data_IF_672876114178
#
_entry.id   IF_672876114178
#
_cell.length_a   1.000
_cell.length_b   1.000
_cell.length_c   1.000
_cell.angle_alpha   90.00
_cell.angle_beta   90.00
_cell.angle_gamma   90.00
#
_symmetry.space_group_name_H-M   'P 1'
#
loop_
_entity.id
_entity.type
_entity.pdbx_description
1 polymer ?
#
# COMPACT_ATOMS: atom_id res chain seq x y z
N UNK A 1 13.66 18.42 8.33
CA UNK A 1 14.71 17.01 8.22
C UNK A 1 13.96 15.95 7.90
N UNK A 2 12.79 15.67 8.31
CA UNK A 2 11.96 14.56 8.29
C UNK A 2 11.57 13.94 6.29
N UNK A 3 10.81 15.09 6.13
CA UNK A 3 10.32 14.73 4.79
C UNK A 3 11.69 14.93 3.69
N UNK A 4 12.90 15.60 4.04
CA UNK A 4 14.21 14.68 3.31
C UNK A 4 14.96 13.33 3.42
N UNK A 5 14.31 12.44 4.62
CA UNK A 5 14.55 11.25 4.59
C UNK A 5 13.93 10.57 4.20
N UNK A 6 12.88 10.47 3.31
CA UNK A 6 12.08 9.59 2.71
C UNK A 6 11.09 10.29 1.79
N UNK A 7 11.17 11.34 0.77
CA UNK A 7 10.29 11.73 -0.36
C UNK A 7 10.09 11.10 -1.28
N UNK A 8 10.37 9.66 -1.43
CA UNK A 8 10.05 8.66 -2.24
C UNK A 8 8.66 7.84 -1.79
N UNK A 9 8.92 7.39 -0.59
CA UNK A 9 7.95 7.03 0.07
C UNK A 9 6.22 8.27 0.53
N UNK A 10 6.93 9.40 0.89
CA UNK A 10 5.92 10.18 0.98
C UNK A 10 5.24 10.26 -0.32
N UNK A 11 5.76 10.05 -1.69
CA UNK A 11 5.11 10.54 -3.06
C UNK A 11 4.01 9.16 -3.56
N UNK A 12 5.00 8.41 -3.42
CA UNK A 12 3.92 7.24 -3.27
C UNK A 12 2.75 6.91 -2.17
N UNK A 13 3.33 7.50 -1.28
CA UNK A 13 1.60 7.44 -0.45
C UNK A 13 0.59 8.36 -0.31
N UNK A 14 1.29 9.92 -1.11
CA UNK A 14 0.25 10.58 -1.54
C UNK A 14 -0.56 10.31 -2.42
N UNK A 15 0.24 9.43 -3.59
CA UNK A 15 -0.40 8.95 -5.19
C UNK A 15 -1.09 8.13 -4.79
N UNK A 16 -1.43 6.93 -4.12
CA UNK A 16 -1.86 5.85 -3.62
C UNK A 16 -3.06 6.48 -2.64
N UNK A 17 -3.12 7.51 -1.85
CA UNK A 17 -4.03 7.82 -1.16
C UNK A 17 -4.98 8.32 -2.30
N UNK A 18 -4.92 9.16 -3.10
CA UNK A 18 -5.52 10.49 -3.92
C UNK A 18 -5.85 8.42 -4.29
N UNK A 19 -5.71 8.46 -5.66
CA UNK A 19 -5.84 6.79 -6.05
C UNK A 19 -7.18 5.98 -5.21
N UNK A 20 -6.77 6.15 -3.98
CA UNK A 20 -7.76 5.16 -2.97
C UNK A 20 -8.96 5.58 -3.12
N UNK A 21 -8.62 7.08 -2.65
CA UNK A 21 -10.33 7.90 -2.85
C UNK A 21 -10.95 8.19 -3.58
N UNK A 22 -10.62 8.09 -5.03
CA UNK A 22 -10.60 8.08 -6.35
C UNK A 22 -11.72 6.55 -6.51
N UNK A 23 -10.78 5.61 -6.39
CA UNK A 23 -11.56 4.38 -6.38
C UNK A 23 -12.85 4.02 -5.56
N UNK A 24 -12.65 4.47 -4.27
CA UNK A 24 -13.82 4.17 -3.41
C UNK A 24 -14.67 5.20 -3.99
N UNK A 25 -14.96 6.26 -3.89
CA UNK A 25 -15.75 7.09 -4.72
C UNK A 25 -16.16 6.74 -5.80
N UNK A 26 -15.72 6.29 -6.92
CA UNK A 26 -16.15 5.68 -8.20
C UNK A 26 -16.85 4.02 -7.58
N UNK A 27 -16.30 3.70 -6.66
CA UNK A 27 -16.82 2.02 -6.43
C UNK A 27 -18.03 2.52 -5.84
N UNK A 28 -18.42 3.28 -4.69
CA UNK A 28 -19.53 3.96 -3.92
C UNK A 28 -20.70 4.25 -4.74
N UNK A 29 -20.20 5.26 -6.28
CA UNK A 29 -21.08 5.33 -7.14
C UNK A 29 -21.88 4.19 -7.80
N UNK A 30 -21.09 2.89 -8.15
CA UNK A 30 -21.02 2.27 -8.85
C UNK A 30 -22.05 0.95 -8.34
N UNK A 31 -21.64 0.59 -6.87
CA UNK A 31 -22.64 -0.25 -6.12
C UNK A 31 -23.65 0.34 -5.92
N UNK A 32 -24.06 1.83 -5.32
CA UNK A 32 -25.23 2.18 -5.21
C UNK A 32 -26.22 2.29 -6.74
N UNK A 33 -25.51 3.12 -7.91
CA UNK A 33 -26.61 3.53 -8.54
C UNK A 33 -26.31 2.72 -9.76
N UNK A 34 -25.43 2.02 -10.21
CA UNK A 34 -25.90 0.56 -11.81
C UNK A 34 -25.96 -0.47 -10.73
N UNK A 35 -25.39 -1.03 -9.50
CA UNK A 35 -25.75 -2.12 -9.43
C UNK A 35 -27.15 -2.54 -8.24
N UNK A 36 -27.70 -1.36 -7.92
CA UNK A 36 -28.52 -1.34 -7.04
C UNK A 36 -28.48 -2.29 -5.43
N UNK A 37 -27.33 -2.00 -5.30
CA UNK A 37 -27.01 -3.53 -4.44
C UNK A 37 -27.91 -2.91 -2.80
N UNK A 38 -28.74 -4.02 -2.44
CA UNK A 38 -29.22 -3.75 -1.11
C UNK A 38 -28.17 -3.69 0.08
N UNK A 39 -28.76 -3.12 0.99
CA UNK A 39 -27.84 -3.22 2.27
C UNK A 39 -27.22 -4.50 2.70
N UNK A 40 -27.48 -5.61 2.36
CA UNK A 40 -27.38 -7.24 2.88
C UNK A 40 -26.06 -7.28 2.09
N UNK A 41 -26.05 -6.88 0.46
CA UNK A 41 -24.84 -6.68 -0.40
C UNK A 41 -23.75 -6.11 0.12
N UNK A 42 -23.86 -4.62 0.64
CA UNK A 42 -22.67 -4.04 1.10
C UNK A 42 -22.46 -4.51 2.39
N UNK A 43 -23.32 -4.84 3.12
CA UNK A 43 -22.32 -6.21 4.50
C UNK A 43 -21.74 -6.86 4.22
N UNK A 44 -22.18 -7.91 2.92
CA UNK A 44 -21.28 -8.74 2.29
C UNK A 44 -19.77 -8.05 2.21
N UNK A 45 -20.17 -7.09 1.42
CA UNK A 45 -18.70 -6.67 0.63
C UNK A 45 -17.66 -5.68 1.85
N UNK A 46 -18.30 -5.92 3.04
CA UNK A 46 -17.34 -5.12 4.32
C UNK A 46 -16.78 -5.77 5.23
N UNK A 47 -17.67 -7.18 4.97
CA UNK A 47 -17.16 -7.88 6.50
C UNK A 47 -16.48 -9.00 6.03
N UNK A 48 -16.51 -9.78 4.25
CA UNK A 48 -15.76 -10.75 3.50
C UNK A 48 -14.30 -10.39 3.58
N UNK A 49 -13.53 -8.76 3.52
CA UNK A 49 -12.44 -8.75 3.66
C UNK A 49 -11.89 -9.18 4.85
N UNK A 50 -12.72 -8.72 6.04
CA UNK A 50 -11.72 -8.99 7.60
C UNK A 50 -11.54 -10.43 7.43
N UNK A 51 -12.67 -11.30 6.86
CA UNK A 51 -12.38 -12.91 7.16
C UNK A 51 -10.85 -12.89 6.57
N UNK A 52 -11.04 -12.40 5.33
CA UNK A 52 -9.93 -12.61 4.64
C UNK A 52 -8.51 -12.67 4.69
N UNK A 53 -8.92 -10.94 5.21
CA UNK A 53 -7.93 -10.45 5.87
C UNK A 53 -6.21 -10.89 6.57
N UNK A 54 -7.00 -11.40 7.81
CA UNK A 54 -6.69 -11.87 9.34
C UNK A 54 -5.38 -13.12 8.75
N UNK A 55 -6.01 -14.43 8.12
CA UNK A 55 -4.59 -15.43 7.61
C UNK A 55 -4.03 -14.82 6.71
N UNK A 56 -4.10 -13.76 5.47
CA UNK A 56 -3.20 -13.15 4.57
C UNK A 56 -2.42 -12.18 5.45
N UNK A 57 -2.28 -11.56 6.54
CA UNK A 57 -1.42 -10.58 7.55
C UNK A 57 -0.85 -11.45 7.84
N UNK A 58 -0.91 -12.41 8.56
CA UNK A 58 0.01 -13.48 8.97
C UNK A 58 1.06 -13.65 8.28
N UNK A 59 0.56 -14.63 6.55
CA UNK A 59 1.66 -14.86 5.85
C UNK A 59 2.44 -13.77 5.22
N UNK A 60 2.17 -12.14 4.85
CA UNK A 60 2.77 -11.63 4.54
C UNK A 60 3.65 -10.83 5.25
N UNK A 61 3.35 -11.01 6.46
CA UNK A 61 4.33 -10.71 8.14
C UNK A 61 5.47 -11.38 7.89
N UNK A 62 5.18 -13.07 7.59
CA UNK A 62 5.83 -13.98 7.36
C UNK A 62 6.83 -13.80 5.96
N UNK A 63 6.24 -13.16 5.36
CA UNK A 63 6.66 -13.28 3.65
C UNK A 63 7.79 -12.04 3.57
N UNK A 64 7.45 -10.97 4.54
CA UNK A 64 8.29 -9.61 4.71
C UNK A 64 9.75 -9.65 5.41
N UNK A 65 9.73 -10.98 6.33
CA UNK A 65 10.64 -11.33 7.00
C UNK A 65 11.59 -12.63 6.49
N UNK A 66 10.90 -13.62 5.49
CA UNK A 66 11.53 -14.26 5.49
C UNK A 66 12.01 -14.02 3.36
N UNK A 67 11.73 -13.64 2.44
CA UNK A 67 11.54 -13.08 1.47
C UNK A 67 12.08 -11.49 1.04
N UNK A 68 12.07 -10.85 2.20
CA UNK A 68 12.69 -9.21 2.38
C UNK A 68 11.23 -8.29 1.75
N UNK A 69 11.28 -7.24 2.13
CA UNK A 69 10.54 -6.26 2.42
C UNK A 69 9.63 -5.69 1.25
N UNK A 70 10.71 -6.10 -0.41
CA UNK A 70 10.95 -5.41 -1.24
C UNK A 70 9.39 -6.69 -1.79
N UNK A 71 9.92 -7.69 -1.80
CA UNK A 71 8.90 -8.66 -2.58
C UNK A 71 7.65 -8.52 -2.27
N UNK A 72 7.32 -8.63 -0.50
CA UNK A 72 5.63 -8.12 -0.19
C UNK A 72 5.10 -7.18 -0.54
N UNK A 73 6.13 -5.43 -0.38
CA UNK A 73 5.83 -4.78 -1.53
C UNK A 73 4.78 -4.94 -2.59
N UNK A 74 5.83 -5.77 -3.65
CA UNK A 74 5.39 -5.33 -4.78
C UNK A 74 4.44 -6.69 -4.67
N UNK A 75 4.53 -7.59 -4.43
CA UNK A 75 3.25 -8.50 -4.36
C UNK A 75 1.86 -8.01 -4.05
N UNK A 76 1.95 -7.57 -2.71
CA UNK A 76 0.64 -6.44 -1.98
C UNK A 76 0.22 -5.50 -3.90
N UNK A 77 1.25 -4.88 -3.30
CA UNK A 77 0.53 -3.57 -4.29
C UNK A 77 -0.02 -3.76 -5.95
N UNK A 78 0.68 -5.10 -6.27
CA UNK A 78 0.39 -5.30 -7.61
C UNK A 78 -1.37 -6.14 -7.89
N UNK A 79 -1.99 -5.79 -6.49
CA UNK A 79 -3.42 -6.55 -6.55
C UNK A 79 -4.26 -5.31 -6.90
N UNK A 80 -3.68 -4.05 -6.51
CA UNK A 80 -4.77 -2.78 -6.85
C UNK A 80 -4.53 -2.31 -8.46
N UNK A 81 -3.88 -2.29 -9.66
CA UNK A 81 -3.92 -2.46 -10.78
C UNK A 81 -5.17 -3.51 -11.45
N UNK A 82 -5.19 -4.68 -10.55
CA UNK A 82 -5.85 -5.83 -10.77
C UNK A 82 -7.62 -5.42 -10.51
N UNK A 83 -7.93 -4.45 -9.46
CA UNK A 83 -8.93 -4.44 -8.49
C UNK A 83 -9.58 -3.25 -9.89
N UNK A 84 -8.72 -2.43 -10.04
CA UNK A 84 -9.47 -1.08 -11.21
C UNK A 84 -9.68 -1.92 -12.41
N UNK A 85 -8.69 -2.66 -12.87
CA UNK A 85 -8.89 -3.08 -14.33
C UNK A 85 -10.64 -4.12 -14.21
N UNK A 86 -10.72 -5.02 -12.81
CA UNK A 86 -12.11 -5.44 -12.87
C UNK A 86 -13.19 -4.60 -12.69
N UNK A 87 -12.88 -3.29 -11.99
CA UNK A 87 -14.31 -2.48 -12.11
C UNK A 87 -14.30 -1.78 -13.24
N UNK A 88 -13.18 -1.50 -14.20
CA UNK A 88 -13.41 -1.23 -15.41
C UNK A 88 -14.23 -2.22 -16.70
N UNK A 89 -14.23 -3.38 -16.43
CA UNK A 89 -14.80 -4.64 -16.98
C UNK A 89 -16.02 -4.84 -16.46
N UNK A 90 -16.11 -4.55 -15.29
CA UNK A 90 -17.63 -4.77 -14.48
C UNK A 90 -18.62 -4.70 -15.56
N UNK A 91 -19.29 -3.19 -15.81
CA UNK A 91 -20.58 -2.85 -16.59
C UNK A 91 -20.57 -3.86 -17.78
N UNK A 92 -19.61 -4.83 -18.21
CA UNK A 92 -19.73 -5.76 -19.48
C UNK A 92 -19.86 -6.88 -18.95
N UNK A 93 -19.17 -7.26 -18.08
CA UNK A 93 -19.42 -8.49 -17.15
C UNK A 93 -19.66 -8.34 -16.00
N UNK A 94 -21.27 -8.54 -15.70
CA UNK A 94 -21.70 -7.66 -14.51
C UNK A 94 -21.14 -9.55 -12.90
N UNK A 95 -21.18 -10.21 -13.91
CA UNK A 95 -21.22 -11.90 -13.30
C UNK A 95 -19.99 -12.38 -13.18
N UNK A 96 -19.40 -13.01 -12.65
CA UNK A 96 -18.20 -13.88 -13.01
C UNK A 96 -19.09 -15.33 -12.35
N UNK A 97 -20.24 -15.84 -12.52
CA UNK A 97 -20.79 -17.08 -12.51
C UNK A 97 -21.76 -17.10 -13.51
N UNK A 98 -21.88 -17.81 -13.94
CA UNK A 98 -23.65 -18.42 -14.60
C UNK A 98 -24.89 -17.81 -13.95
N UNK A 99 -25.96 -17.04 -14.38
CA UNK A 99 -27.20 -16.65 -13.56
C UNK A 99 -27.99 -17.67 -12.88
N UNK A 100 -28.18 -19.22 -13.06
CA UNK A 100 -28.64 -19.81 -12.62
C UNK A 100 -27.86 -19.99 -10.78
N UNK A 101 -26.82 -20.10 -11.11
CA UNK A 101 -25.75 -20.23 -9.84
C UNK A 101 -26.31 -18.67 -8.94
N UNK A 102 -26.46 -17.31 -9.57
CA UNK A 102 -26.40 -16.27 -8.73
C UNK A 102 -28.28 -16.49 -8.18
N UNK A 103 -29.18 -16.71 -8.91
CA UNK A 103 -30.72 -16.42 -8.76
C UNK A 103 -30.64 -17.77 -7.75
N UNK A 104 -30.05 -19.10 -7.91
CA UNK A 104 -30.07 -20.32 -6.73
C UNK A 104 -29.84 -19.12 -5.23
N UNK A 105 -28.69 -18.32 -5.21
CA UNK A 105 -27.75 -17.96 -4.24
C UNK A 105 -28.88 -16.82 -3.58
N UNK A 106 -29.49 -15.98 -4.70
CA UNK A 106 -30.59 -15.12 -4.26
C UNK A 106 -31.48 -15.85 -3.41
N UNK A 107 -32.28 -16.97 -3.83
CA UNK A 107 -33.04 -17.59 -3.82
C UNK A 107 -33.20 -18.09 -2.41
N UNK A 108 -31.99 -18.15 -1.73
CA UNK A 108 -31.20 -18.90 -0.73
C UNK A 108 -31.35 -17.95 0.48
N UNK A 109 -30.65 -16.64 0.63
CA UNK A 109 -30.72 -15.57 1.16
C UNK A 109 -30.84 -14.56 0.32
N UNK A 110 -31.32 -13.66 0.19
CA UNK A 110 -31.63 -12.20 -0.39
C UNK A 110 -30.27 -11.57 -0.39
N UNK A 111 -29.69 -11.17 -1.38
CA UNK A 111 -28.59 -9.96 -1.54
C UNK A 111 -27.44 -10.98 -1.70
N UNK A 112 -27.16 -12.48 -1.94
CA UNK A 112 -25.82 -13.31 -1.59
C UNK A 112 -25.84 -13.41 -3.25
N UNK A 113 -26.36 -13.26 -4.08
CA UNK A 113 -26.03 -13.08 -5.84
C UNK A 113 -24.80 -12.34 -5.93
N UNK A 114 -24.72 -10.76 -4.87
CA UNK A 114 -24.30 -10.19 -4.80
C UNK A 114 -22.56 -10.84 -5.01
N UNK A 115 -22.21 -11.74 -4.01
CA UNK A 115 -20.59 -12.41 -3.71
C UNK A 115 -20.06 -12.76 -5.43
N UNK A 116 -21.24 -12.90 -6.01
CA UNK A 116 -20.90 -13.27 -7.79
C UNK A 116 -20.80 -11.95 -8.92
N UNK A 117 -20.83 -10.94 -8.22
CA UNK A 117 -20.63 -10.03 -8.98
C UNK A 117 -19.01 -9.74 -9.52
N UNK A 118 -18.87 -9.35 -10.39
CA UNK A 118 -17.55 -8.73 -10.74
C UNK A 118 -16.93 -7.85 -10.06
N UNK A 119 -17.98 -6.66 -9.48
CA UNK A 119 -17.67 -5.63 -8.32
C UNK A 119 -17.34 -6.34 -7.31
N UNK A 120 -18.19 -7.00 -6.79
CA UNK A 120 -18.24 -7.41 -5.57
C UNK A 120 -16.59 -8.04 -5.30
N UNK A 121 -15.83 -9.39 -6.10
CA UNK A 121 -14.54 -9.32 -6.29
C UNK A 121 -13.53 -8.10 -6.52
N UNK A 122 -13.63 -7.16 -6.95
CA UNK A 122 -13.11 -6.34 -7.33
C UNK A 122 -13.02 -5.61 -5.73
N UNK A 123 -13.67 -5.28 -5.10
CA UNK A 123 -14.21 -4.55 -3.71
C UNK A 123 -13.56 -5.19 -2.64
N UNK A 124 -13.85 -6.62 -2.74
CA UNK A 124 -13.24 -7.26 -1.60
C UNK A 124 -12.05 -7.32 -1.76
N UNK A 125 -11.32 -7.81 -3.16
CA UNK A 125 -10.27 -7.76 -3.12
C UNK A 125 -8.84 -6.30 -2.81
N UNK A 126 -9.70 -5.42 -3.31
CA UNK A 126 -9.27 -4.05 -3.08
C UNK A 126 -9.01 -3.50 -1.17
N UNK A 127 -10.11 -3.81 -0.63
CA UNK A 127 -10.63 -3.50 0.80
C UNK A 127 -9.38 -4.21 1.38
N UNK A 128 -9.20 -6.01 1.29
CA UNK A 128 -8.18 -6.59 1.34
C UNK A 128 -6.48 -6.18 1.57
N UNK A 129 -6.44 -5.89 -0.08
CA UNK A 129 -5.44 -5.12 -0.19
C UNK A 129 -4.89 -3.58 0.68
N UNK A 130 -5.62 -3.45 0.66
CA UNK A 130 -5.57 -2.01 1.46
C UNK A 130 -5.21 -2.14 2.85
N UNK A 131 -5.66 -2.94 3.45
CA UNK A 131 -5.23 -3.56 4.68
C UNK A 131 -3.88 -4.39 4.74
N UNK A 132 -3.46 -5.22 4.01
CA UNK A 132 -2.25 -5.85 3.87
C UNK A 132 -1.35 -4.68 3.11
N UNK A 133 -1.53 -3.85 2.46
CA UNK A 133 -0.70 -2.51 2.32
C UNK A 133 -0.27 -1.82 3.01
N UNK A 134 -1.44 -1.23 3.99
CA UNK A 134 -1.06 -0.42 5.61
C UNK A 134 -0.59 -1.31 6.50
N UNK A 135 -0.50 -2.40 6.40
CA UNK A 135 0.21 -3.30 7.01
C UNK A 135 1.91 -3.34 7.25
N UNK A 136 2.39 -3.18 5.52
CA UNK A 136 3.20 -3.48 4.55
C UNK A 136 4.29 -1.69 5.01
N UNK A 137 3.57 -1.23 4.74
CA UNK A 137 3.76 -0.05 4.61
C UNK A 137 3.99 0.99 6.01
N UNK A 138 3.67 0.23 7.20
CA UNK A 138 4.01 0.73 8.79
C UNK A 138 4.91 -0.12 9.40
N UNK A 139 5.06 -1.55 8.56
CA UNK A 139 6.33 -2.59 8.98
C UNK A 139 7.64 -2.16 8.71
N UNK A 140 7.75 -0.90 7.28
CA UNK A 140 8.46 -0.76 6.08
C UNK A 140 8.56 1.04 7.05
N UNK A 141 8.08 1.21 7.92
CA UNK A 141 8.64 2.81 8.60
C UNK A 141 9.20 2.39 9.64
N UNK A 142 8.47 1.48 10.64
CA UNK A 142 9.13 0.56 11.96
C UNK A 142 10.28 0.19 11.66
N UNK A 143 10.89 -0.58 10.51
CA UNK A 143 12.02 -1.55 10.63
C UNK A 143 12.82 -0.31 9.62
N UNK A 144 12.78 0.76 8.98
CA UNK A 144 13.89 1.59 8.35
C UNK A 144 14.16 2.93 9.00
N UNK A 145 13.17 3.32 10.33
CA UNK A 145 13.47 4.50 10.80
C UNK A 145 14.12 4.28 11.58
N UNK A 146 14.82 5.00 12.47
CA UNK A 146 15.36 5.12 14.10
C UNK A 146 14.13 5.41 14.74
N UNK A 147 14.16 4.53 16.16
CA UNK A 147 12.93 4.36 17.10
C UNK A 147 12.56 5.82 17.13
N UNK A 148 13.75 7.14 17.62
CA UNK A 148 13.65 8.22 18.21
C UNK A 148 12.34 9.05 17.11
N UNK A 149 12.21 8.65 15.63
CA UNK A 149 11.89 9.59 14.73
C UNK A 149 10.84 8.91 14.33
N UNK A 150 10.28 7.30 14.31
CA UNK A 150 9.03 6.30 13.77
C UNK A 150 8.02 7.26 13.99
N UNK A 151 7.81 7.74 15.33
CA UNK A 151 6.44 8.43 15.55
C UNK A 151 6.29 9.55 14.90
N UNK A 152 7.05 10.43 14.51
CA UNK A 152 7.10 11.61 13.78
C UNK A 152 6.68 11.58 12.21
N UNK A 153 8.01 10.05 11.90
CA UNK A 153 7.19 10.16 10.35
C UNK A 153 5.86 9.11 10.40
N UNK A 154 5.31 8.89 10.99
CA UNK A 154 4.11 7.81 11.18
C UNK A 154 2.71 8.95 11.38
N UNK A 155 2.78 10.20 12.29
CA UNK A 155 2.46 11.35 12.23
C UNK A 155 2.13 11.94 10.96
N UNK A 156 3.36 11.98 10.40
CA UNK A 156 3.30 12.47 8.58
C UNK A 156 2.78 12.22 7.95
N UNK A 157 3.10 10.51 7.84
CA UNK A 157 2.30 9.56 7.36
C UNK A 157 0.58 9.58 7.15
N UNK A 158 0.04 9.41 8.31
CA UNK A 158 -1.26 9.28 8.80
C UNK A 158 -2.05 11.04 8.17
N UNK A 159 -0.95 12.29 8.46
CA UNK A 159 -1.33 13.41 8.33
C UNK A 159 -1.34 13.78 6.56
N UNK A 160 -1.06 13.40 5.95
CA UNK A 160 -0.74 13.02 4.62
C UNK A 160 -1.61 12.48 4.02
N UNK A 161 -2.33 11.19 4.72
CA UNK A 161 -3.06 10.12 4.21
C UNK A 161 -4.33 11.07 4.23
N UNK A 162 -4.39 11.38 5.52
CA UNK A 162 -5.99 12.28 5.88
C UNK A 162 -6.60 13.80 5.29
N UNK A 163 -5.12 14.27 4.81
CA UNK A 163 -5.18 15.33 3.94
C UNK A 163 -5.30 15.30 2.40
N UNK A 164 -4.88 14.02 1.49
CA UNK A 164 -5.42 14.07 0.28
C UNK A 164 -6.65 12.91 1.02
N UNK A 165 -7.02 12.01 1.26
CA UNK A 165 -8.27 11.60 2.16
C UNK A 165 -9.50 12.37 1.82
N UNK A 166 -9.39 14.25 2.16
CA UNK A 166 -10.35 14.67 2.08
C UNK A 166 -10.17 15.49 0.64
N UNK A 167 -9.06 15.90 -0.27
CA UNK A 167 -9.29 16.16 -1.55
C UNK A 167 -9.45 14.86 -2.36
N UNK A 168 -9.23 13.72 -2.36
CA UNK A 168 -9.58 12.30 -3.11
C UNK A 168 -10.94 12.62 -3.93
N UNK A 169 -12.21 12.59 -2.95
CA UNK A 169 -13.87 12.70 -3.29
C UNK A 169 -13.60 13.47 -3.95
N UNK A 170 -13.43 14.71 -3.95
CA UNK A 170 -13.48 15.82 -4.32
C UNK A 170 -13.09 16.10 -6.35
N UNK A 171 -11.91 15.64 -6.27
CA UNK A 171 -11.26 15.11 -7.51
C UNK A 171 -12.03 13.99 -8.52
N UNK A 172 -12.25 13.06 -7.24
CA UNK A 172 -12.85 12.04 -7.93
C UNK A 172 -14.46 12.35 -8.68
N UNK A 173 -14.96 13.20 -7.88
CA UNK A 173 -16.35 13.55 -8.47
C UNK A 173 -16.29 14.57 -9.55
N UNK A 174 -14.80 15.15 -9.71
CA UNK A 174 -14.95 16.53 -11.11
C UNK A 174 -14.80 15.56 -12.00
N UNK A 175 -13.66 14.42 -12.27
CA UNK A 175 -13.52 13.28 -13.07
C UNK A 175 -14.84 12.53 -13.58
N UNK A 176 -15.71 12.49 -12.39
CA UNK A 176 -17.03 11.65 -12.73
C UNK A 176 -18.25 12.48 -13.34
N UNK A 177 -18.08 13.42 -13.08
CA UNK A 177 -19.25 14.62 -13.24
C UNK A 177 -18.98 14.98 -14.87
N UNK A 178 -17.50 15.28 -15.31
CA UNK A 178 -17.03 16.12 -16.68
C UNK A 178 -16.92 14.62 -17.46
N UNK A 179 -16.54 13.65 -17.53
CA UNK A 179 -15.95 12.51 -17.99
C UNK A 179 -17.03 11.48 -17.80
N UNK A 180 -16.33 9.80 -17.17
CA UNK A 180 -17.30 9.00 -17.14
C UNK A 180 -16.67 8.00 -15.99
N UNK A 181 -17.63 7.15 -15.40
CA UNK A 181 -17.11 6.26 -14.70
C UNK A 181 -15.92 5.48 -15.01
N UNK A 182 -16.32 5.07 -16.31
CA UNK A 182 -15.15 3.80 -16.92
C UNK A 182 -13.58 4.76 -17.26
N UNK A 183 -13.47 5.93 -17.44
CA UNK A 183 -12.70 7.15 -17.52
C UNK A 183 -11.79 7.01 -15.95
N UNK A 184 -12.67 7.08 -14.56
CA UNK A 184 -12.03 7.53 -13.62
C UNK A 184 -11.64 6.26 -13.00
N UNK A 185 -12.06 5.04 -13.23
CA UNK A 185 -11.30 4.10 -13.36
C UNK A 185 -9.61 3.73 -13.92
N UNK A 186 -9.89 4.12 -14.80
CA UNK A 186 -9.11 4.32 -16.04
C UNK A 186 -7.56 5.01 -15.77
N UNK A 187 -7.92 6.29 -15.22
CA UNK A 187 -7.08 7.06 -14.24
C UNK A 187 -6.16 6.48 -13.18
N UNK A 188 -7.26 5.50 -12.54
CA UNK A 188 -6.64 5.03 -11.09
C UNK A 188 -5.51 4.02 -12.18
N UNK A 189 -5.79 3.16 -12.88
CA UNK A 189 -5.40 1.88 -13.46
C UNK A 189 -3.72 2.79 -13.69
N UNK A 190 -4.18 4.12 -14.40
CA UNK A 190 -2.46 4.42 -15.12
C UNK A 190 -1.81 4.66 -13.39
N UNK A 191 -2.08 5.41 -12.40
CA UNK A 191 -1.69 5.73 -11.60
C UNK A 191 -1.06 5.12 -10.73
N UNK A 192 -1.67 3.71 -10.18
CA UNK A 192 -1.08 2.29 -9.63
C UNK A 192 -0.28 1.71 -10.30
N UNK A 193 -0.70 1.73 -11.77
CA UNK A 193 0.70 1.42 -12.07
C UNK A 193 1.82 1.96 -12.72
N UNK A 194 1.88 3.46 -12.62
CA UNK A 194 3.00 4.13 -12.46
C UNK A 194 3.54 3.72 -11.15
N UNK A 195 2.86 3.79 -9.86
CA UNK A 195 3.34 4.10 -8.56
C UNK A 195 3.89 2.27 -8.51
N UNK A 196 3.28 1.02 -9.05
CA UNK A 196 3.58 0.19 -8.92
C UNK A 196 5.30 0.00 -9.86
N UNK A 197 5.37 0.51 -10.98
CA UNK A 197 6.70 0.61 -11.67
C UNK A 197 7.46 1.15 -10.47
N UNK A 198 7.22 2.34 -10.26
CA UNK A 198 7.86 3.15 -9.42
C UNK A 198 8.67 2.00 -8.20
N UNK A 199 8.14 2.10 -7.17
CA UNK A 199 8.55 0.87 -6.05
C UNK A 199 9.26 -0.19 -7.15
N UNK A 200 8.96 -0.89 -7.91
CA UNK A 200 9.58 -2.05 -8.51
C UNK A 200 11.20 -1.45 -8.92
N UNK A 201 11.28 -0.60 -10.05
CA UNK A 201 12.27 0.76 -10.05
C UNK A 201 13.29 1.00 -9.15
N UNK A 202 12.87 1.48 -8.31
CA UNK A 202 13.50 2.57 -7.77
C UNK A 202 13.80 1.74 -6.29
N UNK A 203 12.92 0.70 -5.85
CA UNK A 203 13.02 -0.20 -4.45
C UNK A 203 12.65 1.16 -3.58
N UNK A 204 12.24 0.61 -2.68
CA UNK A 204 11.67 1.46 -1.31
C UNK A 204 12.79 0.81 -0.02
N UNK A 205 14.30 0.53 -0.96
CA UNK A 205 15.02 0.18 0.12
C UNK A 205 15.81 1.87 0.26
N UNK A 206 16.08 1.93 1.24
CA UNK A 206 17.23 3.30 1.60
C UNK A 206 17.88 1.98 2.01
N UNK A 207 19.13 2.77 2.13
CA UNK A 207 20.33 2.24 2.21
C UNK A 207 20.65 1.36 3.67
N UNK A 208 20.87 -0.21 4.21
CA UNK A 208 20.96 -0.15 5.65
C UNK A 208 21.48 0.84 6.61
N UNK A 209 20.84 1.18 7.79
CA UNK A 209 21.28 1.99 8.57
C UNK A 209 22.84 1.36 8.95
N UNK A 210 23.84 1.47 9.15
CA UNK A 210 25.02 0.86 8.41
C UNK A 210 25.59 -0.04 9.54
N UNK A 211 25.73 -1.59 8.81
CA UNK A 211 25.22 -2.81 9.29
C UNK A 211 26.51 -2.81 10.59
N UNK A 212 26.01 -3.49 11.77
CA UNK A 212 27.22 -3.39 13.15
C UNK A 212 28.29 -3.74 12.39
N UNK A 213 28.98 -5.01 11.54
CA UNK A 213 29.96 -4.91 10.58
C UNK A 213 30.44 -3.88 9.86
N UNK A 214 29.97 -3.03 9.73
CA UNK A 214 30.38 -1.53 8.70
C UNK A 214 30.54 -0.52 10.08
N UNK A 215 29.71 -0.34 11.38
CA UNK A 215 30.23 0.45 12.61
C UNK A 215 31.30 -0.37 13.20
N UNK A 216 31.28 -1.67 13.06
CA UNK A 216 32.48 -2.57 13.75
C UNK A 216 33.87 -2.02 13.33
N UNK A 217 33.99 -1.92 11.68
CA UNK A 217 35.37 -1.59 10.96
C UNK A 217 35.41 -0.12 11.00
N UNK A 218 34.35 0.96 10.87
CA UNK A 218 35.14 2.08 11.12
C UNK A 218 35.27 2.36 12.46
N UNK A 219 34.78 1.70 13.57
CA UNK A 219 35.63 2.04 14.93
C UNK A 219 36.68 1.25 14.71
N UNK A 220 36.70 -0.02 14.48
CA UNK A 220 38.27 -0.24 13.90
C UNK A 220 39.31 0.34 13.22
N UNK A 221 38.96 0.89 12.05
CA UNK A 221 39.38 2.05 11.68
C UNK A 221 39.90 3.39 12.71
N UNK A 222 39.37 4.16 13.19
CA UNK A 222 39.80 4.75 14.21
C UNK A 222 40.30 4.42 15.74
N UNK A 223 40.07 3.15 16.15
CA UNK A 223 41.30 2.77 17.42
C UNK A 223 42.69 2.79 16.51
N UNK A 224 42.44 2.25 15.09
CA UNK A 224 44.16 2.14 14.55
C UNK A 224 44.36 3.52 14.52
N UNK A 225 43.54 3.88 13.66
CA UNK A 225 44.50 5.51 13.78
C UNK A 225 44.79 5.92 15.05
N UNK A 226 43.88 6.34 16.36
CA UNK A 226 44.67 6.73 17.39
C UNK A 226 45.70 5.63 18.08
N UNK A 227 45.83 4.32 17.88
CA UNK A 227 47.66 4.00 17.95
C UNK A 227 48.17 4.74 17.12
N UNK A 228 47.91 4.84 16.03
CA UNK A 228 49.10 5.10 15.33
C UNK A 228 49.28 6.45 15.76
N UNK A 229 48.93 7.74 16.27
CA UNK A 229 48.85 8.66 16.60
C UNK A 229 49.87 8.98 17.84
N UNK A 230 49.05 7.82 18.76
CA UNK A 230 49.88 7.83 19.59
C UNK A 230 51.60 6.95 20.25
N UNK A 231 51.55 6.14 18.87
CA UNK A 231 53.11 5.77 19.02
C UNK A 231 53.78 6.87 17.88
N UNK A 232 53.27 7.99 17.36
CA UNK A 232 53.70 8.72 16.93
C UNK A 232 54.18 10.11 17.57
N UNK A 233 52.96 9.95 18.64
CA UNK A 233 53.17 10.91 19.86
C UNK A 233 54.44 10.29 20.59
N UNK A 234 54.34 9.20 21.12
CA UNK A 234 55.85 8.36 22.00
C UNK A 234 56.77 8.25 21.51
N UNK A 235 56.65 8.22 19.72
CA UNK A 235 58.18 8.47 19.36
C UNK A 235 58.58 9.87 19.04
N UNK A 236 58.17 10.30 19.30
CA UNK A 236 58.53 12.60 18.94
C UNK A 236 59.10 12.70 20.98
N UNK A 237 58.39 12.27 21.77
CA UNK A 237 58.69 12.55 22.81
C UNK A 237 59.98 11.41 23.61
N UNK A 238 60.65 10.67 22.54
CA UNK A 238 61.37 9.94 22.69
C UNK A 238 62.47 10.18 22.18
N UNK A 239 62.97 11.89 21.58
CA UNK A 239 64.17 12.63 21.35
C UNK A 239 64.84 12.63 23.01
N UNK A 240 66.57 12.71 22.72
CA UNK A 240 67.08 12.68 23.89
C UNK A 240 67.18 14.27 24.65
#
# INVERSE_FOLDING_TARGET
>A
MILASMPGILAIVILDSLSDEMFRFGALIYTNDVLDIEVGGINAILLTPLVISLPLLFRIGRMSDLRGMKRAILLVYSVMPICAALLMVAPTFNFWMPPSIVDAADALLPGLGVVFTTAFLALVMKYTNDILWALVLITMIQKYMPRTDTSKVLAVFWSSVYVIAAIGPFIGGLIFEFLSQSLLFAVVLVVNLFILGGVAYYGIERREPESLSEKMQSMELTIQKLKDEIEEFRSSRRLP
#
